data_IF_150380355048
#
_entry.id   IF_150380355048
#
_cell.length_a   1.000
_cell.length_b   1.000
_cell.length_c   1.000
_cell.angle_alpha   90.00
_cell.angle_beta   90.00
_cell.angle_gamma   90.00
#
_symmetry.space_group_name_H-M   'P 1'
#
loop_
_entity.id
_entity.type
_entity.pdbx_description
1 polymer ?
#
# COMPACT_ATOMS: atom_id res chain seq x y z
N UNK A 1 32.38 64.60 -13.78
CA UNK A 1 33.06 63.56 -15.27
C UNK A 1 34.42 62.94 -14.29
N UNK A 2 33.61 61.41 -13.99
CA UNK A 2 34.24 60.61 -13.09
C UNK A 2 34.27 59.44 -14.02
N UNK A 3 35.25 58.47 -14.20
CA UNK A 3 35.36 57.58 -15.64
C UNK A 3 35.68 55.91 -14.75
N UNK A 4 34.92 55.11 -14.95
CA UNK A 4 34.53 53.98 -14.23
C UNK A 4 35.71 53.05 -15.02
N UNK A 5 36.51 52.59 -14.22
CA UNK A 5 37.71 51.87 -14.67
C UNK A 5 37.33 50.40 -14.42
N UNK A 6 36.61 49.74 -15.56
CA UNK A 6 36.64 47.92 -15.59
C UNK A 6 37.64 47.00 -15.27
N UNK A 7 38.04 46.86 -14.42
CA UNK A 7 39.59 45.97 -14.32
C UNK A 7 39.00 44.39 -14.44
N UNK A 8 39.24 43.70 -15.45
CA UNK A 8 38.77 42.35 -15.68
C UNK A 8 39.78 41.31 -15.01
N UNK A 9 39.47 41.12 -14.16
CA UNK A 9 40.08 40.22 -13.13
C UNK A 9 39.74 38.67 -13.80
N UNK A 10 40.83 38.70 -14.71
CA UNK A 10 40.71 36.62 -15.21
C UNK A 10 41.33 35.49 -14.48
N UNK A 11 40.57 35.02 -13.95
CA UNK A 11 41.33 34.00 -13.22
C UNK A 11 41.87 32.80 -13.78
N UNK A 12 42.66 32.14 -13.79
CA UNK A 12 43.51 31.13 -14.95
C UNK A 12 42.54 29.80 -14.28
N UNK A 13 42.21 28.52 -14.96
CA UNK A 13 41.50 27.94 -15.15
C UNK A 13 42.39 26.63 -14.16
N UNK A 14 41.64 26.78 -13.25
CA UNK A 14 41.32 25.63 -12.43
C UNK A 14 41.72 24.20 -13.02
N UNK A 15 42.49 23.61 -13.18
CA UNK A 15 43.58 22.10 -13.28
C UNK A 15 42.51 21.23 -12.08
N UNK A 16 41.61 20.62 -13.25
CA UNK A 16 40.72 19.31 -12.52
C UNK A 16 41.35 18.33 -11.81
N UNK A 17 41.37 18.54 -10.42
CA UNK A 17 42.17 17.61 -9.52
C UNK A 17 41.45 15.83 -9.50
N UNK A 18 42.37 14.98 -9.82
CA UNK A 18 42.02 13.58 -10.26
C UNK A 18 40.98 12.94 -9.14
N UNK A 19 40.78 13.85 -7.70
CA UNK A 19 40.10 13.16 -6.77
C UNK A 19 38.52 13.77 -6.94
N UNK A 20 38.09 14.54 -7.68
CA UNK A 20 37.27 15.26 -8.29
C UNK A 20 36.65 13.99 -8.88
N UNK A 21 37.02 13.32 -9.91
CA UNK A 21 36.39 12.28 -10.76
C UNK A 21 36.08 11.67 -9.98
N UNK A 22 36.79 10.75 -8.62
CA UNK A 22 36.16 9.55 -8.02
C UNK A 22 34.83 9.86 -7.00
N UNK A 23 35.14 11.03 -7.00
CA UNK A 23 34.07 11.73 -5.79
C UNK A 23 32.67 12.14 -6.85
N UNK A 24 33.04 12.32 -7.98
CA UNK A 24 31.55 12.16 -9.45
C UNK A 24 31.41 10.97 -9.43
N UNK A 25 31.76 9.74 -9.46
CA UNK A 25 31.43 8.35 -9.56
C UNK A 25 31.04 8.08 -8.70
N UNK A 26 31.01 7.93 -7.48
CA UNK A 26 30.47 7.72 -5.75
C UNK A 26 29.11 8.39 -5.46
N UNK A 27 28.86 9.66 -6.79
CA UNK A 27 27.63 10.27 -6.48
C UNK A 27 26.82 9.67 -7.48
N UNK A 28 27.38 8.95 -8.29
CA UNK A 28 26.55 8.48 -9.82
C UNK A 28 26.31 7.08 -9.37
N UNK A 29 27.29 6.20 -8.13
CA UNK A 29 26.81 4.76 -7.72
C UNK A 29 25.33 4.95 -7.05
N UNK A 30 25.63 5.85 -5.70
CA UNK A 30 24.75 6.29 -5.11
C UNK A 30 23.69 6.88 -5.45
N UNK A 31 23.48 7.92 -6.62
CA UNK A 31 22.12 8.30 -7.33
C UNK A 31 21.32 7.03 -7.95
N UNK A 32 22.11 6.14 -8.50
CA UNK A 32 21.45 4.78 -9.60
C UNK A 32 20.97 4.16 -8.11
N UNK A 33 21.28 3.57 -6.93
CA UNK A 33 20.75 3.06 -5.61
C UNK A 33 19.70 3.69 -5.34
N UNK A 34 19.37 5.10 -4.99
CA UNK A 34 18.33 5.47 -4.69
C UNK A 34 17.24 5.90 -5.25
N UNK A 35 17.43 5.89 -7.06
CA UNK A 35 16.94 5.63 -8.27
C UNK A 35 16.11 3.77 -8.23
N UNK A 36 16.74 3.38 -7.73
CA UNK A 36 16.66 1.74 -8.06
C UNK A 36 15.49 1.16 -6.75
N UNK A 37 15.93 1.92 -5.83
CA UNK A 37 14.84 1.63 -4.71
C UNK A 37 13.59 2.54 -4.68
N UNK A 38 13.69 3.65 -5.18
CA UNK A 38 12.74 4.71 -5.39
C UNK A 38 11.35 4.22 -6.28
N UNK A 39 12.63 3.32 -7.44
CA UNK A 39 11.48 2.45 -8.61
C UNK A 39 10.83 1.00 -7.84
N UNK A 40 11.34 0.63 -7.16
CA UNK A 40 11.20 -0.75 -6.39
C UNK A 40 9.56 -0.03 -5.33
N UNK A 41 10.40 0.42 -4.14
CA UNK A 41 8.88 1.45 -3.67
C UNK A 41 7.53 1.87 -4.68
N UNK A 42 8.01 2.34 -5.61
CA UNK A 42 6.47 2.96 -6.42
C UNK A 42 6.09 1.98 -7.11
N UNK A 43 6.80 1.06 -7.75
CA UNK A 43 6.28 -0.13 -8.09
C UNK A 43 5.16 -1.03 -7.16
N UNK A 44 5.27 -1.12 -5.80
CA UNK A 44 4.58 -1.23 -4.85
C UNK A 44 3.19 -0.75 -4.64
N UNK A 45 3.20 1.09 -4.42
CA UNK A 45 2.37 2.12 -4.31
C UNK A 45 1.27 1.71 -5.88
N UNK A 46 1.87 1.40 -7.39
CA UNK A 46 1.17 1.76 -8.25
C UNK A 46 -0.22 1.10 -7.97
N UNK A 47 -0.58 -0.14 -7.59
CA UNK A 47 -1.34 -0.81 -7.61
C UNK A 47 -1.77 -1.43 -6.25
N UNK A 48 -2.75 -1.25 -5.58
CA UNK A 48 -4.07 -1.28 -4.85
C UNK A 48 -3.79 -2.87 -4.29
N UNK A 49 -3.09 -2.96 -3.22
CA UNK A 49 -3.03 -4.20 -2.19
C UNK A 49 -1.61 -4.44 -1.95
N UNK A 50 -0.82 -3.80 -1.13
CA UNK A 50 0.32 -3.90 -0.70
C UNK A 50 1.08 -5.24 0.21
N UNK A 51 0.43 -5.72 -0.15
CA UNK A 51 0.87 -6.94 0.44
C UNK A 51 1.72 -8.31 -0.41
N UNK A 52 2.40 -8.72 0.13
CA UNK A 52 3.04 -9.61 0.42
C UNK A 52 2.45 -10.18 -0.90
N UNK A 53 3.06 -10.46 -1.90
CA UNK A 53 2.28 -11.09 -3.10
C UNK A 53 2.67 -12.68 -3.19
N UNK A 54 3.70 -12.91 -2.86
CA UNK A 54 4.37 -14.33 -2.27
C UNK A 54 3.82 -14.65 -0.74
N UNK A 55 3.01 -14.55 -0.24
CA UNK A 55 2.92 -14.97 0.94
C UNK A 55 1.01 -15.27 0.79
N UNK A 56 0.50 -14.55 -0.02
CA UNK A 56 -0.69 -14.65 -0.39
C UNK A 56 -0.88 -15.85 -1.79
N UNK A 57 0.36 -16.17 -2.33
CA UNK A 57 0.16 -16.97 -3.73
C UNK A 57 0.71 -18.24 -2.90
N UNK A 58 1.63 -18.20 -2.01
CA UNK A 58 1.53 -19.28 -1.11
C UNK A 58 0.23 -20.28 -0.63
N UNK A 59 -0.77 -19.46 -0.16
CA UNK A 59 -1.67 -19.63 0.47
C UNK A 59 -2.76 -19.74 -0.26
N UNK A 60 -2.63 -19.47 -1.26
CA UNK A 60 -4.01 -19.36 -2.69
C UNK A 60 -4.94 -20.31 -2.62
N UNK A 61 -4.37 -21.53 -2.73
CA UNK A 61 -5.67 -22.68 -2.44
C UNK A 61 -5.73 -22.93 -1.16
N UNK A 62 -5.50 -22.46 0.05
CA UNK A 62 -5.82 -23.04 1.45
C UNK A 62 -7.57 -22.18 1.31
N UNK A 63 -7.98 -22.61 2.16
CA UNK A 63 -9.14 -22.41 2.77
C UNK A 63 -8.38 -20.84 3.32
N UNK A 64 -9.41 -20.04 3.38
CA UNK A 64 -8.70 -18.42 4.04
C UNK A 64 -8.51 -18.61 5.66
N UNK A 65 -9.84 -19.13 6.13
CA UNK A 65 -9.53 -19.59 7.43
C UNK A 65 -7.94 -20.39 8.03
N UNK A 66 -7.81 -20.85 7.29
CA UNK A 66 -5.99 -22.07 7.62
C UNK A 66 -5.21 -20.86 6.59
N UNK A 67 -5.60 -20.24 6.01
CA UNK A 67 -4.56 -19.01 5.64
C UNK A 67 -3.95 -18.19 6.55
N UNK A 68 -2.64 -17.63 6.14
CA UNK A 68 -1.76 -17.03 7.03
C UNK A 68 -2.48 -15.51 6.89
N UNK A 69 -1.61 -14.81 7.92
CA UNK A 69 -2.11 -13.32 8.46
C UNK A 69 -2.14 -12.43 7.46
N UNK A 70 -1.27 -12.70 7.18
CA UNK A 70 -1.09 -11.72 5.40
C UNK A 70 -2.17 -11.92 4.52
N UNK A 71 -2.58 -13.27 3.73
CA UNK A 71 -3.32 -13.44 3.40
C UNK A 71 -4.80 -13.33 4.20
N UNK A 72 -4.87 -13.05 5.03
CA UNK A 72 -6.15 -12.23 5.59
C UNK A 72 -6.41 -11.62 5.84
N UNK A 73 -5.27 -10.96 5.97
CA UNK A 73 -5.38 -9.03 6.17
C UNK A 73 -5.92 -8.33 4.51
N UNK A 74 -4.88 -9.27 3.76
CA UNK A 74 -5.17 -9.09 2.11
C UNK A 74 -6.82 -8.73 2.02
N UNK A 75 -7.21 -9.75 2.28
CA UNK A 75 -9.22 -9.77 2.05
C UNK A 75 -9.61 -8.18 2.58
N UNK A 76 -9.57 -8.38 4.02
CA UNK A 76 -10.23 -7.64 5.49
C UNK A 76 -9.70 -5.84 4.70
N UNK A 77 -9.02 -6.02 4.17
CA UNK A 77 -8.12 -4.61 3.51
C UNK A 77 -8.69 -3.74 2.31
N UNK A 78 -9.27 -5.20 1.42
CA UNK A 78 -9.41 -5.16 -0.05
C UNK A 78 -11.43 -4.69 0.11
N UNK A 79 -11.62 -5.67 1.04
CA UNK A 79 -13.41 -4.99 1.27
C UNK A 79 -13.51 -3.85 2.07
N UNK A 80 -12.57 -3.30 2.90
CA UNK A 80 -12.38 -2.08 3.26
C UNK A 80 -12.36 -0.77 1.89
N UNK A 81 -11.43 -1.07 1.34
CA UNK A 81 -10.79 -0.18 -0.13
C UNK A 81 -12.11 -0.20 -1.09
N UNK A 82 -12.86 -1.51 -1.47
CA UNK A 82 -13.96 -1.13 -2.18
C UNK A 82 -14.89 -0.50 -1.92
N UNK A 83 -15.31 -0.78 -0.45
CA UNK A 83 -16.45 0.06 0.53
C UNK A 83 -15.80 1.54 0.60
N UNK A 84 -15.44 1.90 0.56
CA UNK A 84 -14.93 3.43 1.33
C UNK A 84 -14.65 3.86 -0.61
N UNK A 85 -14.16 2.92 -1.40
CA UNK A 85 -14.20 3.31 -2.66
C UNK A 85 -15.34 3.88 -3.88
N UNK A 86 -16.95 3.08 -2.65
CA UNK A 86 -18.07 3.07 -3.16
C UNK A 86 -18.48 4.45 -2.71
N UNK A 87 -18.12 4.83 -1.88
CA UNK A 87 -18.64 6.49 -1.31
C UNK A 87 -18.62 6.36 0.10
N UNK A 88 -18.77 4.80 0.89
CA UNK A 88 -19.10 4.63 2.46
C UNK A 88 -18.42 5.16 3.31
N UNK A 89 -19.13 6.04 4.13
CA UNK A 89 -17.98 6.53 5.27
C UNK A 89 -17.43 5.52 6.11
N UNK A 90 -16.48 6.21 6.63
CA UNK A 90 -15.20 6.27 6.86
C UNK A 90 -15.74 4.82 8.23
N UNK A 91 -16.86 5.39 9.38
CA UNK A 91 -16.98 4.35 10.72
C UNK A 91 -17.89 3.18 9.76
N UNK A 92 -18.74 3.50 8.64
CA UNK A 92 -19.65 2.00 7.98
C UNK A 92 -18.13 0.92 7.87
N UNK A 93 -17.02 1.77 6.94
CA UNK A 93 -16.23 1.09 5.87
C UNK A 93 -15.26 0.11 7.45
N UNK A 94 -15.22 0.95 8.71
CA UNK A 94 -14.58 0.26 9.58
C UNK A 94 -14.93 -1.17 10.01
N UNK A 95 -17.11 -0.82 10.19
CA UNK A 95 -17.51 -2.15 10.75
C UNK A 95 -17.67 -3.20 9.81
N UNK A 96 -17.57 -2.59 8.31
CA UNK A 96 -17.58 -3.63 7.58
C UNK A 96 -16.35 -4.73 7.39
N UNK A 97 -14.96 -3.83 7.58
CA UNK A 97 -13.36 -4.64 8.20
C UNK A 97 -13.58 -5.80 9.04
N UNK A 98 -14.18 -5.22 10.18
CA UNK A 98 -14.64 -5.61 11.39
C UNK A 98 -15.60 -7.53 11.12
N UNK A 99 -16.62 -6.92 10.21
CA UNK A 99 -17.59 -8.13 10.38
C UNK A 99 -16.97 -9.16 9.43
N UNK A 100 -16.00 -8.86 8.69
CA UNK A 100 -14.92 -9.58 7.55
C UNK A 100 -14.01 -10.37 8.35
N UNK A 101 -13.26 -9.41 9.29
CA UNK A 101 -11.99 -10.02 10.28
C UNK A 101 -12.81 -11.19 11.16
N UNK A 102 -13.89 -11.00 11.63
CA UNK A 102 -14.21 -12.21 12.93
C UNK A 102 -14.51 -13.55 12.24
N UNK A 103 -14.71 -13.99 11.15
CA UNK A 103 -15.00 -15.63 10.95
C UNK A 103 -13.53 -15.99 10.42
N UNK A 104 -12.26 -14.96 9.96
CA UNK A 104 -10.97 -15.44 10.36
C UNK A 104 -10.58 -15.41 11.72
N UNK A 105 -10.78 -15.32 11.84
CA UNK A 105 -10.55 -15.02 13.82
C UNK A 105 -9.16 -13.93 13.92
N UNK A 106 -9.53 -12.86 12.85
CA UNK A 106 -8.19 -11.82 13.29
C UNK A 106 -9.15 -10.61 13.96
N UNK A 107 -8.16 -10.04 14.54
CA UNK A 107 -8.37 -8.56 15.39
C UNK A 107 -7.66 -7.57 14.54
N UNK A 108 -9.26 -6.89 14.11
CA UNK A 108 -8.61 -5.62 12.81
C UNK A 108 -8.46 -4.40 13.74
N UNK A 109 -7.76 -3.57 13.49
CA UNK A 109 -8.00 -1.76 13.77
C UNK A 109 -7.34 -1.55 12.72
N UNK A 110 -8.30 -0.36 12.07
CA UNK A 110 -8.32 0.07 11.24
C UNK A 110 -8.50 1.60 11.36
N UNK A 111 -7.51 2.55 10.82
CA UNK A 111 -7.66 4.35 10.65
C UNK A 111 -8.25 4.36 9.08
N UNK A 112 -9.70 5.21 9.13
CA UNK A 112 -10.21 5.24 7.70
C UNK A 112 -10.45 6.57 7.33
N UNK A 113 -9.30 7.21 6.02
CA UNK A 113 -9.30 8.71 5.80
C UNK A 113 -9.99 8.65 4.46
N UNK A 114 -10.33 9.79 3.87
CA UNK A 114 -10.97 10.05 3.15
C UNK A 114 -10.41 9.49 1.43
N UNK A 115 -8.96 9.36 1.14
CA UNK A 115 -8.21 8.34 0.77
C UNK A 115 -7.27 7.65 0.52
N UNK A 116 -7.46 6.76 1.85
CA UNK A 116 -6.15 5.82 2.68
C UNK A 116 -7.20 5.11 3.54
N UNK A 117 -6.42 3.87 3.68
CA UNK A 117 -7.19 2.68 4.92
C UNK A 117 -5.44 2.44 5.61
N UNK A 118 -4.91 2.52 6.95
CA UNK A 118 -4.72 2.08 7.99
C UNK A 118 -4.96 0.99 8.30
N UNK A 119 -4.80 0.09 8.13
CA UNK A 119 -4.96 -1.48 9.16
C UNK A 119 -4.13 -2.24 9.52
N UNK A 120 -4.03 -2.63 10.78
CA UNK A 120 -3.71 -3.22 11.42
C UNK A 120 -3.99 -4.55 12.09
N UNK A 121 -3.82 -5.93 11.99
CA UNK A 121 -4.30 -7.12 11.62
C UNK A 121 -3.68 -7.93 12.21
N UNK A 122 -4.15 -8.56 13.75
CA UNK A 122 -3.60 -9.89 14.30
C UNK A 122 -4.12 -11.15 14.50
N UNK A 123 -3.69 -12.23 14.45
CA UNK A 123 -4.98 -13.49 14.98
C UNK A 123 -3.94 -13.98 16.17
N UNK A 124 -3.58 -12.96 17.56
CA UNK A 124 -2.61 -13.63 18.56
C UNK A 124 -1.65 -14.19 18.82
N UNK A 125 -0.85 -14.33 17.00
CA UNK A 125 0.34 -14.92 16.85
C UNK A 125 0.95 -13.77 16.37
N UNK A 126 1.01 -13.53 14.81
CA UNK A 126 1.52 -12.57 14.32
C UNK A 126 0.76 -11.34 13.86
N UNK A 127 1.14 -10.28 13.34
CA UNK A 127 0.59 -8.95 13.34
C UNK A 127 0.87 -8.23 11.97
N UNK A 128 0.44 -7.72 11.00
CA UNK A 128 0.67 -6.96 10.38
C UNK A 128 0.13 -5.65 9.65
N UNK A 129 1.07 -4.81 9.25
CA UNK A 129 -0.12 -3.69 9.73
C UNK A 129 0.12 -3.13 8.00
N UNK A 130 -0.96 -2.66 7.27
CA UNK A 130 -0.75 -2.35 5.53
C UNK A 130 -1.32 -0.77 5.74
N UNK A 131 -1.06 -0.14 4.95
CA UNK A 131 -1.16 0.98 4.14
C UNK A 131 -1.69 0.78 3.21
N UNK A 132 -3.14 1.77 2.80
CA UNK A 132 -3.32 1.24 1.50
C UNK A 132 -3.90 2.90 0.83
N UNK A 133 -3.11 3.03 0.18
CA UNK A 133 -4.00 4.83 -0.81
C UNK A 133 -5.44 3.92 -1.57
N UNK A 134 -6.32 4.74 -1.87
CA UNK A 134 -7.10 4.67 -2.75
C UNK A 134 -7.20 5.63 -3.90
N UNK A 135 -6.82 5.41 -5.13
CA UNK A 135 -6.51 6.05 -6.43
C UNK A 135 -8.05 6.79 -7.15
N UNK A 136 -9.26 6.11 -6.66
CA UNK A 136 -10.52 7.50 -6.92
C UNK A 136 -11.54 6.42 -6.07
N UNK A 137 -12.45 7.87 -5.46
CA UNK A 137 -13.46 7.69 -4.79
C UNK A 137 -14.88 7.88 -5.76
N UNK A 138 -15.63 7.31 -5.45
CA UNK A 138 -17.34 7.44 -6.04
C UNK A 138 -18.46 6.78 -5.54
N UNK A 139 -19.49 7.39 -5.74
CA UNK A 139 -21.02 6.60 -4.83
C UNK A 139 -21.49 5.56 -6.11
N UNK A 140 -21.30 4.44 -5.61
CA UNK A 140 -21.60 3.29 -6.50
C UNK A 140 -22.35 2.50 -5.47
N UNK A 141 -23.80 3.15 -5.22
CA UNK A 141 -24.65 2.18 -4.43
C UNK A 141 -24.92 0.58 -4.99
N UNK A 142 -25.21 0.20 -5.33
CA UNK A 142 -24.92 -1.40 -6.09
C UNK A 142 -23.49 -2.05 -5.66
N UNK A 143 -22.09 -1.50 -5.55
CA UNK A 143 -21.19 -1.94 -4.92
C UNK A 143 -21.55 -2.02 -3.62
N UNK A 144 -22.12 -1.23 -2.93
CA UNK A 144 -22.40 -0.64 -1.35
C UNK A 144 -23.63 -2.40 -0.94
N UNK A 145 -23.89 -2.32 -1.71
CA UNK A 145 -25.47 -3.51 -1.64
C UNK A 145 -24.73 -4.69 -2.05
N UNK A 146 -23.88 -5.07 -2.99
CA UNK A 146 -23.32 -6.16 -2.73
C UNK A 146 -21.94 -6.39 -2.13
N UNK A 147 -21.40 -5.51 -1.47
CA UNK A 147 -20.64 -5.59 0.00
C UNK A 147 -21.11 -6.04 0.92
N UNK A 148 -22.22 -5.57 1.52
CA UNK A 148 -23.43 -6.00 3.03
C UNK A 148 -23.30 -7.13 2.50
N UNK A 149 -24.02 -7.53 1.31
CA UNK A 149 -24.59 -9.20 1.09
C UNK A 149 -23.52 -10.07 1.15
N UNK A 150 -22.39 -9.65 0.76
CA UNK A 150 -21.41 -10.29 0.87
C UNK A 150 -20.51 -10.39 2.15
N UNK A 151 -20.47 -9.42 2.92
CA UNK A 151 -19.81 -9.65 4.50
C UNK A 151 -21.14 -10.52 5.29
N UNK A 152 -22.93 -10.95 4.93
CA UNK A 152 -23.86 -11.26 5.72
C UNK A 152 -23.27 -12.84 5.35
N UNK A 153 -23.04 -13.11 3.79
CA UNK A 153 -22.41 -14.49 3.41
C UNK A 153 -21.53 -14.84 4.01
N UNK A 154 -20.74 -14.20 4.27
CA UNK A 154 -19.23 -14.42 4.56
C UNK A 154 -19.08 -15.20 5.98
N UNK A 155 -19.98 -13.82 6.98
CA UNK A 155 -19.99 -14.11 8.48
C UNK A 155 -21.29 -15.97 8.50
N UNK A 156 -21.96 -15.68 7.87
CA UNK A 156 -22.52 -17.05 8.07
C UNK A 156 -21.96 -18.45 7.71
N UNK A 157 -21.59 -18.42 6.63
CA UNK A 157 -20.29 -19.46 5.87
C UNK A 157 -18.72 -19.65 6.87
N UNK A 158 -19.19 -18.33 8.08
CA UNK A 158 -17.39 -18.34 8.34
C UNK A 158 -16.21 -18.51 8.12
N UNK A 159 -16.03 -17.61 6.50
CA UNK A 159 -14.74 -17.64 5.62
C UNK A 159 -14.81 -18.74 4.85
N UNK A 160 -15.99 -19.92 4.74
CA UNK A 160 -15.44 -20.83 4.03
C UNK A 160 -15.66 -20.16 2.77
N UNK A 161 -13.88 -20.68 1.80
CA UNK A 161 -13.84 -19.89 0.75
C UNK A 161 -12.27 -20.07 0.54
N UNK A 162 -12.28 -20.14 -0.86
CA UNK A 162 -10.29 -20.23 -1.18
C UNK A 162 -10.34 -18.68 -1.12
N UNK A 163 -8.88 -18.32 -1.05
CA UNK A 163 -8.41 -16.85 -1.51
C UNK A 163 -8.38 -16.82 -2.80
N UNK A 164 -8.39 -17.30 -4.00
CA UNK A 164 -8.07 -17.20 -5.07
C UNK A 164 -10.00 -16.92 -5.24
N UNK A 165 -11.07 -17.30 -4.93
CA UNK A 165 -12.26 -17.19 -4.41
C UNK A 165 -12.67 -15.64 -4.32
N UNK A 166 -11.83 -15.20 -3.10
CA UNK A 166 -12.30 -13.80 -2.78
C UNK A 166 -11.37 -13.14 -2.93
N UNK A 167 -10.13 -12.87 -3.63
CA UNK A 167 -9.50 -12.24 -4.35
C UNK A 167 -10.04 -11.75 -6.15
N UNK A 168 -11.00 -11.98 -6.30
CA UNK A 168 -12.00 -11.80 -7.64
C UNK A 168 -13.26 -11.04 -7.08
N UNK A 169 -13.39 -10.51 -6.21
CA UNK A 169 -14.59 -9.98 -5.60
C UNK A 169 -13.72 -8.32 -5.85
#
# INVERSE_FOLDING_TARGET
>A
MGMWECSENIRPAHTLDLNSVSALHEHDENTERVDSSAKAVSKFHTHSIPLDMEDIERDWDKPVTEAGIAAKASVIVRVGMLDLGAGTGSFRVREMMHRIAYPLGVHVRADVNLTDIEASCTDGKDRITEVVDLPTTGVNTERIWLLEHFADWFNVNLGKGSMLSLIHI
#
